data_IF_995069393006
#
_entry.id   IF_995069393006
#
_cell.length_a   1.000
_cell.length_b   1.000
_cell.length_c   1.000
_cell.angle_alpha   90.00
_cell.angle_beta   90.00
_cell.angle_gamma   90.00
#
_symmetry.space_group_name_H-M   'P 1'
#
loop_
_entity.id
_entity.type
_entity.pdbx_description
1 polymer ?
#
# COMPACT_ATOMS: atom_id res chain seq x y z
N UNK A 1 -4.71 -1.10 20.96
CA UNK A 1 -3.76 -1.46 22.27
C UNK A 1 -4.02 -3.06 22.11
N UNK A 2 -5.32 -3.63 23.12
CA UNK A 2 -5.50 -4.64 22.90
C UNK A 2 -5.74 -6.07 21.84
N UNK A 3 -6.07 -5.40 20.19
CA UNK A 3 -6.02 -6.05 18.99
C UNK A 3 -4.79 -5.89 18.65
N UNK A 4 -3.66 -5.36 19.05
CA UNK A 4 -2.55 -5.12 18.63
C UNK A 4 -1.62 -6.56 19.63
N UNK A 5 -1.99 -6.34 20.94
CA UNK A 5 -1.11 -7.33 21.38
C UNK A 5 -1.44 -8.56 21.42
N UNK A 6 -2.87 -8.88 20.73
CA UNK A 6 -3.36 -10.30 20.43
C UNK A 6 -3.14 -10.68 19.33
N UNK A 7 -3.08 -9.75 18.37
CA UNK A 7 -2.28 -10.28 17.02
C UNK A 7 -0.57 -10.30 17.52
N UNK A 8 -0.22 -9.83 18.13
CA UNK A 8 1.29 -10.47 18.47
C UNK A 8 1.60 -11.66 19.21
N UNK A 9 0.39 -12.00 19.98
CA UNK A 9 0.70 -13.52 20.68
C UNK A 9 0.02 -14.65 19.78
N UNK A 10 -0.71 -14.09 18.73
CA UNK A 10 -0.96 -14.90 17.86
C UNK A 10 0.26 -15.61 16.61
N UNK A 11 1.00 -14.38 16.21
CA UNK A 11 1.96 -14.43 15.57
C UNK A 11 2.99 -14.91 16.12
N UNK A 12 3.31 -15.04 17.58
CA UNK A 12 4.25 -16.14 18.31
C UNK A 12 4.16 -17.47 18.72
N UNK A 13 2.88 -17.89 18.92
CA UNK A 13 2.12 -19.00 19.40
C UNK A 13 2.28 -19.93 17.79
N UNK A 14 1.90 -18.97 16.31
CA UNK A 14 2.12 -19.90 14.91
C UNK A 14 3.22 -20.42 14.12
N UNK A 15 4.51 -20.23 15.20
CA UNK A 15 6.05 -19.80 14.13
C UNK A 15 6.60 -21.52 15.08
N UNK A 16 6.58 -22.88 14.12
CA UNK A 16 7.79 -23.36 14.03
C UNK A 16 8.20 -22.59 12.90
N UNK A 17 9.38 -23.01 12.99
CA UNK A 17 10.06 -22.57 11.99
C UNK A 17 9.98 -22.36 10.24
N UNK A 18 9.17 -21.52 9.89
CA UNK A 18 9.53 -21.46 8.57
C UNK A 18 10.38 -20.66 7.87
N UNK A 19 10.99 -21.05 6.67
CA UNK A 19 12.48 -20.29 6.01
C UNK A 19 12.20 -19.05 5.70
N UNK A 20 12.14 -17.88 5.80
CA UNK A 20 12.40 -16.63 5.59
C UNK A 20 11.88 -15.73 7.12
N UNK A 21 12.26 -16.04 8.27
CA UNK A 21 11.77 -15.23 8.96
C UNK A 21 12.78 -14.75 10.37
N UNK A 22 12.86 -13.85 10.29
CA UNK A 22 14.01 -13.11 11.24
C UNK A 22 13.89 -13.41 12.25
N UNK A 23 14.75 -14.51 13.49
CA UNK A 23 14.61 -15.39 15.09
C UNK A 23 14.77 -13.68 15.50
N UNK A 24 15.75 -12.97 15.35
CA UNK A 24 15.51 -11.95 16.41
C UNK A 24 14.23 -10.93 16.37
N UNK A 25 13.97 -10.80 14.97
CA UNK A 25 12.33 -10.00 14.98
C UNK A 25 11.40 -10.75 16.00
N UNK A 26 11.29 -11.94 15.67
CA UNK A 26 10.15 -12.82 16.60
C UNK A 26 10.62 -12.88 18.03
N UNK A 27 11.97 -13.17 18.55
CA UNK A 27 12.39 -12.56 19.85
C UNK A 27 12.03 -11.36 20.58
N UNK A 28 12.27 -10.51 19.50
CA UNK A 28 11.67 -8.84 20.08
C UNK A 28 10.08 -9.23 20.07
N UNK A 29 8.89 -9.04 19.39
CA UNK A 29 7.80 -9.11 18.94
C UNK A 29 6.92 -10.23 20.41
N UNK A 30 8.06 -11.43 20.72
CA UNK A 30 7.68 -12.26 21.78
C UNK A 30 7.99 -11.25 23.37
N UNK A 31 9.40 -10.76 23.14
CA UNK A 31 9.47 -10.17 24.30
C UNK A 31 8.85 -9.12 24.82
N UNK A 32 8.34 -8.41 24.14
CA UNK A 32 7.21 -7.16 24.04
C UNK A 32 6.06 -7.40 24.32
N UNK A 33 5.28 -8.49 23.62
CA UNK A 33 4.05 -9.39 23.89
C UNK A 33 4.62 -10.28 25.33
N UNK A 34 5.01 -9.99 25.96
CA UNK A 34 5.29 -10.82 27.22
C UNK A 34 5.33 -9.84 28.67
N UNK A 35 5.46 -8.62 28.28
CA UNK A 35 5.87 -7.40 29.20
C UNK A 35 4.68 -7.30 29.91
N UNK A 36 5.07 -7.29 30.93
CA UNK A 36 3.81 -7.33 32.53
C UNK A 36 3.36 -5.97 32.68
N UNK A 37 4.24 -4.84 32.38
CA UNK A 37 4.20 -3.19 32.46
C UNK A 37 4.54 -2.37 31.32
N UNK A 38 3.43 -1.33 31.17
CA UNK A 38 4.13 -0.45 29.70
C UNK A 38 5.81 0.36 30.03
N UNK A 39 6.23 0.43 31.34
CA UNK A 39 7.46 0.17 31.68
C UNK A 39 8.42 -0.61 31.03
N UNK A 40 7.84 -1.98 31.45
CA UNK A 40 8.90 -2.99 30.97
C UNK A 40 8.98 -2.73 29.71
N UNK A 41 7.75 -3.08 28.92
CA UNK A 41 7.70 -2.41 27.29
C UNK A 41 8.47 -1.67 26.96
N UNK A 42 8.46 -0.58 27.05
CA UNK A 42 9.39 0.69 26.89
C UNK A 42 10.42 0.26 27.29
N UNK A 43 11.13 -0.07 28.24
CA UNK A 43 12.53 -0.49 28.83
C UNK A 43 13.29 -1.29 27.33
N UNK A 44 12.43 -2.50 26.96
CA UNK A 44 12.74 -3.64 25.86
C UNK A 44 12.97 -2.61 24.61
N UNK A 45 11.74 -2.06 24.31
CA UNK A 45 11.99 -1.03 23.16
C UNK A 45 13.06 -0.34 23.13
N UNK A 46 13.81 0.58 24.15
CA UNK A 46 14.51 1.50 24.19
C UNK A 46 16.16 1.00 23.78
N UNK A 47 16.24 -0.71 24.54
CA UNK A 47 16.75 -1.44 24.36
C UNK A 47 17.47 -1.55 23.01
N UNK A 48 16.54 -1.98 22.13
CA UNK A 48 16.62 -2.76 20.95
C UNK A 48 16.63 -1.36 19.53
N UNK A 49 16.11 0.42 19.77
CA UNK A 49 16.44 1.19 19.13
C UNK A 49 18.24 1.72 19.72
N UNK A 50 18.47 1.76 20.42
CA UNK A 50 19.94 1.67 21.09
C UNK A 50 21.06 0.51 20.05
N UNK A 51 20.57 -0.78 20.26
CA UNK A 51 20.88 -1.56 19.14
C UNK A 51 20.96 -1.13 17.72
N UNK A 52 19.83 -0.85 17.17
CA UNK A 52 19.47 -0.50 15.88
C UNK A 52 20.44 0.40 15.29
N UNK A 53 20.49 1.49 15.80
CA UNK A 53 21.12 3.00 15.69
C UNK A 53 22.56 2.56 15.84
N UNK A 54 23.39 1.64 16.57
CA UNK A 54 24.43 1.31 16.23
C UNK A 54 24.46 0.52 14.80
N UNK A 55 23.91 -0.87 14.98
CA UNK A 55 24.00 -1.70 13.87
C UNK A 55 23.88 -1.12 12.38
N UNK A 56 23.12 -0.22 12.33
CA UNK A 56 22.55 0.15 10.47
C UNK A 56 23.60 0.79 10.08
N UNK A 57 24.21 1.40 10.87
CA UNK A 57 25.53 2.73 10.44
C UNK A 57 27.05 1.72 9.99
N UNK A 58 26.85 0.32 10.81
CA UNK A 58 27.87 -0.41 10.40
C UNK A 58 28.28 -0.53 8.68
N UNK A 59 29.66 -1.13 8.35
CA UNK A 59 29.82 -0.61 6.86
C UNK A 59 29.43 -2.48 6.47
N UNK A 60 29.38 -2.46 5.39
CA UNK A 60 29.17 -3.54 4.60
C UNK A 60 28.05 -4.81 5.05
N UNK A 61 27.23 -4.58 5.68
CA UNK A 61 25.77 -4.83 6.09
C UNK A 61 25.06 -5.91 5.19
N UNK A 62 24.95 -7.34 5.47
CA UNK A 62 24.38 -7.84 4.01
C UNK A 62 22.86 -7.24 3.93
N UNK A 63 22.40 -6.54 2.70
CA UNK A 63 20.63 -6.58 2.47
C UNK A 63 19.64 -7.39 3.04
N UNK A 64 20.18 -8.64 3.41
CA UNK A 64 19.00 -9.39 4.16
C UNK A 64 18.90 -8.76 5.56
N UNK A 65 20.09 -8.74 6.34
CA UNK A 65 19.98 -8.32 7.57
C UNK A 65 19.78 -6.62 7.80
N UNK A 66 20.11 -5.90 7.03
CA UNK A 66 19.08 -4.11 6.55
C UNK A 66 17.73 -4.67 6.83
N UNK A 67 17.34 -5.14 5.55
CA UNK A 67 15.65 -5.56 5.49
C UNK A 67 15.05 -5.81 7.12
N UNK A 68 15.77 -6.64 7.72
CA UNK A 68 15.75 -7.07 9.10
C UNK A 68 15.79 -5.55 10.31
N UNK A 69 15.99 -5.33 9.88
CA UNK A 69 16.36 -3.75 10.52
C UNK A 69 15.07 -3.02 10.32
N UNK A 70 15.53 -2.91 9.02
CA UNK A 70 14.24 -1.66 8.71
C UNK A 70 12.64 -2.26 9.25
N UNK A 71 12.32 -3.85 8.99
CA UNK A 71 10.90 -4.27 9.80
C UNK A 71 11.00 -4.18 11.26
N UNK A 72 12.05 -4.32 11.85
CA UNK A 72 11.82 -3.89 13.11
C UNK A 72 11.89 -2.55 13.73
N UNK A 73 12.73 -1.50 12.55
CA UNK A 73 11.85 -0.03 12.95
C UNK A 73 10.89 0.36 12.15
N UNK A 74 10.02 0.04 11.35
CA UNK A 74 8.59 -0.24 11.64
C UNK A 74 7.88 -0.76 12.61
N UNK A 75 8.11 -2.11 13.13
CA UNK A 75 7.74 -2.36 14.97
C UNK A 75 7.54 -1.03 15.82
N UNK A 76 9.03 -0.64 15.89
CA UNK A 76 9.14 0.49 17.07
C UNK A 76 8.22 1.41 16.70
N UNK A 77 8.22 2.20 15.81
CA UNK A 77 7.35 3.55 15.36
C UNK A 77 6.18 3.15 15.39
N UNK A 78 5.34 1.54 15.06
CA UNK A 78 4.17 0.78 15.80
C UNK A 78 3.60 1.14 16.65
N UNK A 79 4.64 1.17 17.71
CA UNK A 79 4.94 0.96 19.28
C UNK A 79 4.50 2.52 19.63
N UNK A 80 4.90 3.54 18.74
CA UNK A 80 5.30 5.08 18.76
C UNK A 80 6.16 5.66 19.53
N UNK A 81 7.37 4.56 19.44
CA UNK A 81 8.75 5.32 19.45
C UNK A 81 9.24 5.69 18.11
N UNK A 82 10.40 6.93 17.87
CA UNK A 82 10.69 7.47 17.55
C UNK A 82 11.70 6.29 16.71
N UNK A 83 12.16 6.53 15.43
CA UNK A 83 12.52 5.85 14.45
C UNK A 83 13.04 6.46 13.71
N UNK A 84 13.16 7.69 13.30
CA UNK A 84 13.59 8.99 11.95
C UNK A 84 15.06 8.43 11.61
N UNK A 85 15.75 7.76 12.79
CA UNK A 85 17.10 7.80 12.10
C UNK A 85 17.27 6.78 11.05
N UNK A 86 15.93 5.80 11.15
CA UNK A 86 16.13 4.56 9.63
C UNK A 86 15.40 5.04 8.61
N UNK A 87 14.83 6.52 8.40
CA UNK A 87 13.93 6.77 7.61
C UNK A 87 14.84 6.72 6.05
N UNK A 88 16.51 7.08 5.90
CA UNK A 88 16.84 7.50 4.64
C UNK A 88 17.10 5.83 4.57
N UNK A 89 17.70 4.93 5.35
CA UNK A 89 17.86 3.49 5.00
C UNK A 89 16.36 3.08 4.07
N UNK A 90 15.47 3.05 4.90
CA UNK A 90 14.18 2.98 3.81
C UNK A 90 14.05 3.03 3.02
N UNK A 91 14.73 4.60 2.59
CA UNK A 91 13.97 5.16 1.06
C UNK A 91 15.61 4.18 0.38
N UNK A 92 16.69 4.45 0.81
CA UNK A 92 17.86 3.47 0.18
C UNK A 92 17.25 2.33 -0.18
N UNK A 93 16.47 1.19 0.21
CA UNK A 93 16.00 0.60 0.44
C UNK A 93 14.56 0.19 -1.11
N UNK A 94 13.95 1.07 -1.24
CA UNK A 94 13.17 1.43 -2.13
C UNK A 94 14.06 1.37 -4.29
N UNK A 95 15.39 2.24 -3.77
CA UNK A 95 16.14 1.62 -4.64
C UNK A 95 16.69 0.65 -5.30
N UNK A 96 16.53 -0.79 -4.08
CA UNK A 96 17.33 -1.67 -5.29
C UNK A 96 16.57 -2.57 -5.69
N UNK A 97 17.33 -3.24 -6.95
CA UNK A 97 17.04 -4.05 -7.69
C UNK A 97 16.15 -5.10 -7.32
N UNK A 98 16.41 -5.39 -6.15
CA UNK A 98 15.45 -6.67 -4.95
C UNK A 98 14.01 -6.89 -5.03
N UNK A 99 12.96 -7.24 -5.72
CA UNK A 99 11.87 -6.98 -5.45
C UNK A 99 10.92 -7.31 -4.20
N UNK A 100 11.65 -7.71 -3.33
CA UNK A 100 11.75 -8.62 -1.73
C UNK A 100 12.19 -7.23 -0.80
N UNK A 101 13.33 -6.57 -1.29
CA UNK A 101 14.03 -5.36 -0.49
C UNK A 101 13.18 -3.97 -0.46
N UNK A 102 12.78 -4.33 -2.09
CA UNK A 102 12.24 -2.67 -2.53
C UNK A 102 10.68 -2.93 -2.50
N UNK A 103 9.87 -3.73 -1.85
CA UNK A 103 8.60 -3.82 -1.64
C UNK A 103 8.26 -3.75 0.16
N UNK A 104 9.80 -4.28 0.77
CA UNK A 104 10.08 -3.78 2.16
C UNK A 104 10.36 -2.34 2.33
N UNK A 105 11.28 -1.62 1.37
CA UNK A 105 11.49 -0.02 1.36
C UNK A 105 9.96 0.36 1.31
N UNK A 106 9.50 0.30 0.42
CA UNK A 106 7.93 0.71 0.21
C UNK A 106 7.08 0.60 1.44
N UNK A 107 7.00 -0.21 1.66
CA UNK A 107 6.09 -0.77 2.67
C UNK A 107 6.60 0.58 3.99
N UNK A 108 7.79 0.32 4.36
CA UNK A 108 8.67 0.92 5.15
C UNK A 108 8.33 2.87 4.75
N UNK A 109 8.45 3.32 3.92
CA UNK A 109 8.48 4.66 3.65
C UNK A 109 7.02 5.14 3.43
N UNK A 110 6.13 4.01 3.36
CA UNK A 110 4.65 4.48 3.40
C UNK A 110 4.45 4.71 4.80
N UNK A 111 4.74 3.80 6.03
CA UNK A 111 4.78 3.66 7.16
C UNK A 111 5.21 5.32 8.11
N UNK A 112 6.06 5.01 7.64
CA UNK A 112 7.61 6.29 8.55
C UNK A 112 6.98 7.73 7.98
N UNK A 113 6.87 7.74 6.10
CA UNK A 113 6.79 9.14 5.75
C UNK A 113 5.30 9.56 5.89
N UNK A 114 5.44 11.01 6.39
CA UNK A 114 4.43 12.37 5.63
C UNK A 114 4.44 12.44 4.41
N UNK A 115 3.56 13.30 3.84
CA UNK A 115 3.43 13.88 2.59
C UNK A 115 4.50 15.29 2.57
N UNK A 116 4.67 15.53 3.50
CA UNK A 116 5.36 16.77 3.72
C UNK A 116 6.40 16.82 4.42
N UNK A 117 7.24 15.72 4.39
CA UNK A 117 8.64 15.15 4.43
C UNK A 117 9.58 15.35 3.31
N UNK A 118 10.99 15.70 3.97
CA UNK A 118 12.01 16.51 3.20
C UNK A 118 12.39 15.40 1.84
N UNK A 119 11.88 13.57 2.90
CA UNK A 119 12.60 12.49 1.64
C UNK A 119 11.76 11.98 0.74
N UNK A 120 10.20 12.78 0.10
CA UNK A 120 9.24 12.57 -0.60
C UNK A 120 9.78 12.98 -1.66
N UNK A 121 10.54 13.76 -2.01
CA UNK A 121 11.42 14.39 -3.27
C UNK A 121 12.43 12.90 -3.48
N UNK A 122 12.99 12.40 -3.09
CA UNK A 122 13.80 11.08 -3.49
C UNK A 122 12.96 9.80 -3.78
N UNK A 123 11.56 9.48 -2.96
CA UNK A 123 10.82 8.86 -3.46
C UNK A 123 10.05 8.94 -4.54
N UNK A 124 9.82 10.15 -5.33
CA UNK A 124 8.92 10.24 -6.03
C UNK A 124 9.87 9.97 -7.57
N UNK A 125 11.04 9.99 -7.02
CA UNK A 125 12.08 10.05 -8.44
C UNK A 125 12.04 8.27 -8.48
N UNK A 126 12.10 7.68 -7.82
CA UNK A 126 12.16 6.13 -7.22
C UNK A 126 10.52 6.09 -7.99
N UNK A 127 9.72 6.19 -7.50
CA UNK A 127 7.83 6.02 -7.85
C UNK A 127 8.30 6.37 -9.24
N UNK A 128 8.02 7.30 -10.13
CA UNK A 128 8.52 7.61 -11.31
C UNK A 128 9.27 6.50 -12.35
N UNK A 129 10.25 6.39 -12.05
CA UNK A 129 11.03 5.16 -12.32
C UNK A 129 10.30 3.66 -12.25
N UNK A 130 9.61 3.01 -11.03
CA UNK A 130 9.53 2.39 -10.86
C UNK A 130 8.09 2.01 -11.53
N UNK A 131 6.86 3.32 -11.80
CA UNK A 131 5.94 3.52 -12.11
C UNK A 131 6.15 2.91 -14.15
N UNK A 132 7.46 2.81 -14.43
CA UNK A 132 7.53 2.21 -16.32
C UNK A 132 8.17 1.41 -15.93
N UNK A 133 8.09 0.44 -14.95
CA UNK A 133 8.87 -0.95 -14.70
C UNK A 133 8.08 -1.62 -15.76
N UNK A 134 9.02 -2.83 -16.29
CA UNK A 134 8.70 -3.81 -17.23
C UNK A 134 7.93 -5.00 -15.46
N UNK A 135 8.11 -5.23 -14.80
CA UNK A 135 7.85 -6.07 -13.44
C UNK A 135 6.88 -5.43 -12.94
N UNK A 136 5.35 -5.62 -13.51
CA UNK A 136 4.22 -5.35 -12.77
C UNK A 136 4.10 -5.31 -11.31
N UNK A 137 4.81 -6.05 -10.57
CA UNK A 137 4.48 -6.26 -9.18
C UNK A 137 5.22 -4.97 -8.46
N UNK A 138 6.41 -4.14 -9.31
CA UNK A 138 7.22 -2.63 -8.94
C UNK A 138 6.45 -2.02 -8.88
N UNK A 139 5.28 -2.18 -10.43
CA UNK A 139 4.66 -0.97 -11.04
C UNK A 139 3.64 -1.02 -9.80
N UNK A 140 2.83 -2.20 -9.05
CA UNK A 140 2.22 -2.29 -8.36
C UNK A 140 2.17 -1.71 -6.71
N UNK A 141 3.58 -2.32 -5.85
CA UNK A 141 4.04 -1.50 -5.35
C UNK A 141 4.38 0.43 -5.31
N UNK A 142 5.12 0.64 -6.55
CA UNK A 142 4.99 2.02 -6.70
C UNK A 142 3.38 2.80 -6.61
N UNK A 143 2.49 2.24 -7.25
CA UNK A 143 0.86 2.96 -7.35
C UNK A 143 0.23 2.37 -5.61
N UNK A 144 0.91 2.11 -5.12
CA UNK A 144 0.16 1.59 -3.33
C UNK A 144 1.10 3.00 -2.81
N UNK A 145 2.39 3.48 -3.04
CA UNK A 145 3.13 4.30 -2.41
C UNK A 145 2.49 5.46 -2.67
N UNK A 146 2.27 5.71 -4.21
CA UNK A 146 1.37 6.76 -4.75
C UNK A 146 0.01 7.36 -4.21
N UNK A 147 -0.68 6.75 -3.50
CA UNK A 147 -1.97 6.53 -2.72
C UNK A 147 -1.79 7.47 -1.38
N UNK A 148 -0.22 6.95 -0.87
CA UNK A 148 -0.01 8.03 0.30
C UNK A 148 0.94 8.79 0.49
N UNK A 149 1.79 9.02 -0.35
CA UNK A 149 2.96 9.72 -0.61
C UNK A 149 2.93 11.14 -1.23
N UNK A 150 1.96 11.11 -1.94
CA UNK A 150 2.30 11.93 -3.39
C UNK A 150 1.12 13.12 -2.60
N UNK A 151 1.27 14.00 -2.47
CA UNK A 151 1.07 15.33 -2.07
C UNK A 151 0.40 16.14 -3.55
N UNK A 152 -0.38 17.69 -3.37
CA UNK A 152 -0.74 18.15 -4.08
C UNK A 152 0.69 18.35 -5.73
N UNK A 153 1.56 19.26 -4.97
CA UNK A 153 2.78 19.72 -5.82
C UNK A 153 3.39 18.24 -6.77
N UNK A 154 3.32 17.27 -6.25
CA UNK A 154 4.19 16.16 -6.72
C UNK A 154 2.93 15.41 -7.73
N UNK A 155 1.55 15.89 -7.64
CA UNK A 155 0.67 14.83 -8.56
C UNK A 155 1.56 14.96 -9.78
N UNK A 156 1.53 16.41 -10.60
CA UNK A 156 2.03 16.52 -11.79
C UNK A 156 2.87 15.97 -12.39
N UNK A 157 3.87 15.25 -11.31
CA UNK A 157 5.37 14.46 -11.79
C UNK A 157 4.72 13.31 -12.20
N UNK A 158 3.87 12.09 -11.30
CA UNK A 158 3.29 11.36 -11.18
C UNK A 158 2.08 10.87 -12.25
N UNK A 159 1.36 11.68 -12.30
CA UNK A 159 -0.59 11.61 -13.61
C UNK A 159 0.14 11.04 -15.10
N UNK A 160 1.16 11.27 -15.32
CA UNK A 160 0.91 11.06 -17.22
C UNK A 160 1.29 9.29 -17.15
N UNK A 161 2.04 8.94 -15.70
CA UNK A 161 2.35 7.34 -15.93
C UNK A 161 0.98 6.84 -15.55
N UNK A 162 0.82 7.16 -14.30
CA UNK A 162 -0.69 6.95 -13.71
C UNK A 162 -1.75 6.60 -14.59
N UNK A 163 -2.21 7.65 -15.62
CA UNK A 163 -2.86 7.67 -16.77
C UNK A 163 -2.56 6.57 -17.72
N UNK A 164 -1.30 6.13 -18.29
CA UNK A 164 -0.98 5.16 -19.16
C UNK A 164 -1.57 3.76 -18.37
N UNK A 165 -1.39 3.68 -17.07
CA UNK A 165 -1.28 1.83 -16.64
C UNK A 165 -2.57 1.72 -16.48
N UNK A 166 -4.07 2.70 -16.70
CA UNK A 166 -4.87 2.38 -16.70
C UNK A 166 -5.39 1.52 -17.46
N UNK A 167 -4.43 1.46 -18.69
CA UNK A 167 -4.96 0.68 -19.88
C UNK A 167 -3.98 -0.62 -19.99
N UNK A 168 -2.98 -1.00 -18.79
CA UNK A 168 -1.62 -1.97 -18.53
C UNK A 168 -2.77 -3.01 -18.81
N UNK A 169 -1.81 -4.08 -19.11
CA UNK A 169 -2.15 -5.90 -19.18
C UNK A 169 -2.81 -6.35 -18.18
N UNK A 170 -2.28 -6.14 -16.65
CA UNK A 170 -2.34 -6.71 -15.98
C UNK A 170 -3.50 -5.90 -15.14
N UNK A 171 -4.73 -6.63 -14.71
CA UNK A 171 -5.53 -6.09 -13.78
C UNK A 171 -5.43 -5.41 -12.66
N UNK A 172 -4.83 -6.31 -11.84
CA UNK A 172 -4.04 -5.41 -10.49
C UNK A 172 -3.21 -4.59 -10.62
N UNK A 173 -2.50 -4.03 -11.78
CA UNK A 173 -1.45 -2.88 -11.84
C UNK A 173 -3.20 -1.59 -12.45
N UNK A 174 -4.17 -1.95 -13.02
CA UNK A 174 -5.16 -1.22 -13.88
C UNK A 174 -6.00 -1.02 -12.63
N UNK A 175 -6.23 -1.62 -11.39
CA UNK A 175 -6.96 -1.58 -10.49
C UNK A 175 -6.10 -0.51 -9.53
N UNK A 176 -5.10 -0.65 -9.33
CA UNK A 176 -4.72 -0.13 -8.36
C UNK A 176 -4.23 1.45 -9.36
N UNK A 177 -3.90 1.66 -10.38
CA UNK A 177 -4.25 2.71 -11.42
C UNK A 177 -4.92 3.79 -10.65
N UNK A 178 -6.77 2.90 -11.26
CA UNK A 178 -7.76 3.89 -10.94
C UNK A 178 -8.08 4.45 -9.31
N UNK A 179 -7.31 3.34 -8.26
CA UNK A 179 -7.25 4.05 -7.17
C UNK A 179 -6.13 4.93 -6.91
N UNK A 180 -5.29 4.86 -7.72
CA UNK A 180 -3.96 6.24 -7.39
C UNK A 180 -4.66 7.68 -7.97
N UNK A 181 -5.80 7.29 -9.00
CA UNK A 181 -6.43 8.55 -9.87
C UNK A 181 -7.35 9.14 -8.91
N UNK A 182 -8.10 8.28 -8.63
CA UNK A 182 -9.20 8.74 -7.48
C UNK A 182 -8.93 9.94 -6.30
N UNK A 183 -7.81 9.04 -5.61
CA UNK A 183 -6.83 9.60 -4.50
C UNK A 183 -6.31 11.15 -5.31
N UNK A 184 -5.94 11.46 -6.38
CA UNK A 184 -5.61 12.55 -7.08
C UNK A 184 -6.58 13.32 -6.97
N UNK A 185 -7.81 12.52 -7.24
CA UNK A 185 -9.02 13.61 -7.56
C UNK A 185 -9.71 14.22 -6.40
N UNK A 186 -8.92 13.16 -4.94
CA UNK A 186 -9.48 14.01 -3.54
C UNK A 186 -8.60 14.86 -3.23
N UNK A 187 -7.25 15.37 -3.67
CA UNK A 187 -6.65 15.92 -3.33
C UNK A 187 -6.10 17.28 -3.69
N UNK A 188 -6.33 17.16 -5.36
CA UNK A 188 -6.51 18.48 -6.13
C UNK A 188 -7.41 17.90 -7.37
N UNK A 189 -8.24 18.17 -7.27
CA UNK A 189 -9.84 17.82 -8.45
C UNK A 189 -9.34 18.56 -9.91
N UNK A 190 -9.09 20.13 -9.26
CA UNK A 190 -8.67 20.53 -11.00
C UNK A 190 -7.74 19.99 -11.47
N UNK A 191 -6.38 19.48 -11.16
CA UNK A 191 -5.39 18.88 -12.09
C UNK A 191 -5.93 17.31 -12.46
N UNK A 192 -7.24 16.91 -11.78
CA UNK A 192 -7.59 15.29 -12.94
C UNK A 192 -9.25 15.54 -13.20
N UNK A 193 -9.67 16.66 -13.26
CA UNK A 193 -11.00 17.00 -13.80
C UNK A 193 -11.37 16.11 -15.32
N UNK A 194 -10.37 16.72 -15.98
CA UNK A 194 -10.38 16.35 -17.69
C UNK A 194 -9.95 14.34 -17.71
N UNK A 195 -9.56 14.15 -16.95
CA UNK A 195 -9.54 12.47 -16.96
C UNK A 195 -10.17 11.51 -16.10
N UNK A 196 -11.59 12.35 -15.37
CA UNK A 196 -12.55 11.53 -15.19
C UNK A 196 -13.78 10.90 -15.89
N UNK A 197 -13.05 11.09 -17.20
CA UNK A 197 -14.42 10.40 -18.31
C UNK A 197 -13.26 8.70 -18.47
N UNK A 198 -12.74 8.77 -17.90
CA UNK A 198 -11.79 7.19 -17.68
C UNK A 198 -12.44 6.21 -16.96
N UNK A 199 -12.57 7.11 -16.09
CA UNK A 199 -13.53 6.10 -14.95
C UNK A 199 -15.02 5.45 -15.40
N UNK A 200 -15.64 5.98 -16.55
CA UNK A 200 -16.74 5.37 -17.27
C UNK A 200 -16.24 4.45 -18.59
N UNK A 201 -15.32 5.20 -18.98
CA UNK A 201 -14.57 3.51 -19.79
C UNK A 201 -14.04 2.61 -18.84
N UNK A 202 -13.66 2.54 -17.89
CA UNK A 202 -13.26 1.35 -16.94
C UNK A 202 -14.23 0.80 -15.94
N UNK A 203 -15.49 1.19 -16.09
CA UNK A 203 -16.35 0.73 -15.65
C UNK A 203 -16.76 -0.61 -16.66
N UNK A 204 -16.21 -0.93 -17.58
CA UNK A 204 -16.81 -1.91 -18.72
C UNK A 204 -15.64 -2.68 -18.61
N UNK A 205 -14.65 -2.88 -17.94
CA UNK A 205 -13.54 -3.75 -17.78
C UNK A 205 -13.85 -4.95 -18.18
N UNK A 206 -13.18 -6.09 -18.81
CA UNK A 206 -13.35 -7.19 -18.58
C UNK A 206 -12.89 -7.97 -17.26
N UNK A 207 -12.17 -7.58 -16.19
CA UNK A 207 -11.77 -8.05 -15.07
C UNK A 207 -12.91 -7.15 -13.79
N UNK A 208 -13.77 -8.20 -13.14
CA UNK A 208 -14.58 -7.67 -12.05
C UNK A 208 -13.71 -6.58 -10.59
N UNK A 209 -12.77 -6.90 -10.63
CA UNK A 209 -11.86 -6.37 -10.09
C UNK A 209 -11.17 -4.79 -10.49
N UNK A 210 -11.19 -4.94 -11.23
CA UNK A 210 -11.38 -3.48 -12.18
C UNK A 210 -12.19 -2.80 -12.33
N UNK A 211 -13.24 -3.42 -12.77
CA UNK A 211 -14.73 -2.79 -12.41
C UNK A 211 -15.11 -2.24 -11.34
N UNK A 212 -15.27 -3.05 -10.17
CA UNK A 212 -15.60 -2.93 -8.82
C UNK A 212 -14.51 -1.51 -8.26
N UNK A 213 -13.14 -1.70 -8.25
CA UNK A 213 -12.39 -0.61 -7.89
C UNK A 213 -12.75 0.99 -8.45
N UNK A 214 -14.03 0.59 -9.63
CA UNK A 214 -14.47 1.75 -10.40
C UNK A 214 -15.66 2.65 -10.10
N UNK A 215 -15.92 1.57 -9.03
CA UNK A 215 -17.63 1.89 -8.92
C UNK A 215 -17.42 2.99 -7.27
N UNK A 216 -15.92 3.12 -6.61
CA UNK A 216 -15.61 3.95 -5.49
C UNK A 216 -15.50 5.28 -6.03
N UNK A 217 -14.46 5.67 -7.17
CA UNK A 217 -14.46 6.88 -7.74
C UNK A 217 -15.87 7.38 -8.30
N UNK A 218 -16.98 6.56 -9.02
CA UNK A 218 -18.37 6.98 -9.53
C UNK A 218 -19.11 7.60 -8.79
N UNK A 219 -19.10 6.42 -7.51
CA UNK A 219 -19.74 6.79 -6.21
C UNK A 219 -19.88 8.40 -6.06
N UNK A 220 -18.36 8.80 -5.83
CA UNK A 220 -18.12 10.41 -5.27
C UNK A 220 -18.50 11.47 -6.47
N UNK A 221 -18.26 11.20 -7.17
CA UNK A 221 -18.59 11.79 -8.85
C UNK A 221 -19.89 12.33 -8.95
N UNK A 222 -20.83 10.81 -8.68
CA UNK A 222 -22.54 11.04 -8.91
C UNK A 222 -22.69 11.32 -7.74
N UNK A 223 -22.39 11.59 -6.45
CA UNK A 223 -23.33 12.44 -5.16
C UNK A 223 -23.01 13.15 -5.08
N UNK A 224 -21.67 14.20 -6.03
CA UNK A 224 -21.70 15.42 -6.53
C UNK A 224 -22.63 16.49 -7.34
N UNK A 225 -22.38 15.10 -8.33
CA UNK A 225 -23.35 16.01 -9.63
C UNK A 225 -24.07 14.30 -10.52
N UNK A 226 -25.55 14.19 -10.04
CA UNK A 226 -26.15 12.93 -10.56
C UNK A 226 -26.50 13.19 -12.01
N UNK A 227 -26.70 14.43 -12.14
CA UNK A 227 -27.39 14.71 -13.92
C UNK A 227 -26.79 14.08 -14.50
N UNK A 228 -25.32 14.06 -14.48
CA UNK A 228 -24.31 13.98 -15.59
C UNK A 228 -23.91 12.63 -16.06
N UNK A 229 -24.34 11.64 -15.20
CA UNK A 229 -24.48 10.29 -14.98
C UNK A 229 -25.27 9.36 -15.33
N UNK A 230 -26.49 9.91 -15.36
CA UNK A 230 -27.59 9.43 -15.91
C UNK A 230 -28.03 8.47 -16.72
N UNK A 231 -26.93 8.56 -17.46
CA UNK A 231 -26.59 7.16 -18.36
C UNK A 231 -25.91 6.41 -18.19
N UNK A 232 -25.11 6.51 -17.04
CA UNK A 232 -24.61 5.05 -16.68
C UNK A 232 -25.26 3.88 -15.99
N UNK A 233 -26.40 4.34 -15.64
CA UNK A 233 -27.60 3.74 -15.34
C UNK A 233 -28.23 2.35 -15.67
N UNK A 234 -27.60 2.45 -17.12
CA UNK A 234 -28.10 1.48 -17.37
C UNK A 234 -26.94 0.00 -17.39
N UNK A 235 -25.72 0.48 -17.18
CA UNK A 235 -24.70 -0.25 -16.90
C UNK A 235 -24.57 -0.72 -15.58
N UNK A 236 -24.56 0.12 -14.49
CA UNK A 236 -24.83 -0.15 -13.05
C UNK A 236 -25.67 -1.26 -13.25
N UNK A 237 -27.24 -1.27 -13.26
CA UNK A 237 -28.52 -2.44 -13.11
C UNK A 237 -27.67 -3.85 -14.34
N UNK A 238 -26.72 -3.65 -15.76
CA UNK A 238 -26.22 -4.76 -16.24
C UNK A 238 -25.14 -5.52 -15.03
N UNK A 239 -24.72 -4.90 -14.78
CA UNK A 239 -23.19 -5.53 -13.66
C UNK A 239 -24.45 -6.17 -12.29
N UNK A 240 -25.09 -5.32 -12.06
CA UNK A 240 -26.19 -5.64 -11.13
C UNK A 240 -26.34 -7.17 -11.02
N UNK A 241 -27.28 -7.30 -12.54
CA UNK A 241 -27.57 -8.69 -12.72
C UNK A 241 -26.65 -9.80 -13.11
N UNK A 242 -25.68 -9.17 -13.47
CA UNK A 242 -24.37 -10.32 -13.85
C UNK A 242 -23.90 -10.92 -12.41
N UNK A 243 -24.10 -9.80 -11.65
CA UNK A 243 -23.77 -10.48 -9.71
C UNK A 243 -24.73 -11.03 -9.70
N UNK A 244 -26.04 -11.26 -9.20
CA UNK A 244 -27.16 -11.81 -9.07
C UNK A 244 -27.36 -13.03 -9.50
N UNK A 245 -26.58 -13.20 -10.95
CA UNK A 245 -27.05 -14.45 -12.28
C UNK A 245 -25.89 -15.18 -11.82
N UNK A 246 -24.65 -14.99 -10.80
CA UNK A 246 -23.47 -15.33 -10.90
C UNK A 246 -22.72 -15.94 -12.05
N UNK A 247 -22.86 -14.56 -12.50
CA UNK A 247 -21.80 -14.69 -14.33
C UNK A 247 -20.46 -14.51 -13.54
N UNK A 248 -20.37 -13.45 -12.64
CA UNK A 248 -18.64 -13.04 -12.21
C UNK A 248 -18.13 -14.83 -11.90
N UNK A 249 -16.78 -14.49 -12.10
CA UNK A 249 -16.23 -15.73 -11.40
C UNK A 249 -16.24 -16.21 -10.28
N UNK A 250 -16.12 -17.91 -9.97
CA UNK A 250 -16.43 -18.30 -8.52
C UNK A 250 -15.26 -17.66 -7.46
N UNK A 251 -14.31 -16.97 -7.87
CA UNK A 251 -13.63 -16.46 -6.88
C UNK A 251 -14.00 -15.12 -6.32
N UNK A 252 -15.37 -14.79 -6.53
CA UNK A 252 -15.98 -13.35 -5.98
C UNK A 252 -17.31 -14.03 -5.32
N UNK A 253 -17.56 -15.16 -5.26
CA UNK A 253 -18.35 -15.71 -4.29
C UNK A 253 -18.31 -15.91 -2.99
N UNK A 254 -18.68 -15.28 -1.82
CA UNK A 254 -18.28 -15.45 -0.47
C UNK A 254 -19.67 -15.48 0.03
N UNK A 255 -19.25 -16.77 0.93
CA UNK A 255 -20.17 -17.46 1.68
C UNK A 255 -21.46 -17.84 0.71
N UNK A 256 -21.40 -18.16 -0.56
CA UNK A 256 -22.28 -18.44 -1.44
C UNK A 256 -23.40 -17.35 -2.04
N UNK A 257 -23.12 -15.89 -1.68
CA UNK A 257 -23.29 -14.69 -1.89
C UNK A 257 -22.96 -14.25 -3.02
N UNK A 258 -22.93 -14.02 -4.02
CA UNK A 258 -22.01 -13.19 -4.75
C UNK A 258 -21.58 -12.43 -5.06
N UNK A 259 -20.54 -12.25 -5.07
CA UNK A 259 -19.81 -10.45 -5.12
C UNK A 259 -20.17 -9.34 -4.26
N UNK A 260 -20.33 -9.55 -2.67
CA UNK A 260 -21.69 -8.79 -2.16
C UNK A 260 -20.69 -7.27 -2.17
N UNK A 261 -19.91 -7.07 -2.50
CA UNK A 261 -19.19 -5.74 -2.57
C UNK A 261 -18.67 -5.14 -3.14
N UNK A 262 -19.51 -5.30 -4.61
CA UNK A 262 -19.32 -5.01 -5.82
C UNK A 262 -20.90 -4.58 -5.95
N UNK A 263 -22.26 -5.07 -5.13
CA UNK A 263 -23.53 -4.92 -4.87
C UNK A 263 -23.80 -3.50 -4.23
#
# INVERSE_FOLDING_TARGET
MEQLKTIGRELAMGSQGGFGQSKEFLDLVKSIGEARSKAEEDRIVLREIESLKRRIVEPGIPKRKMKEYIIRLVYVEMLGHDASFGYIHAVKMTHDDNLVLKRTGYLAVTLFLNEDHDLIILIVNTIQKDLKSDNYLIVCAALNAVCKLINEETIPAVLPQVVELLGHSKEAVRKKAIMALHRFYHKSPSSVSHLLSNFRKKLCDSDPGVMGATLCPLFDLITNDANSYKDLVVSFVSILKQVAEHRLPKAYDYHQLPAPFIQ
#
